data_IF_771301418052
#
_entry.id   IF_771301418052
#
_cell.length_a   1.000
_cell.length_b   1.000
_cell.length_c   1.000
_cell.angle_alpha   90.00
_cell.angle_beta   90.00
_cell.angle_gamma   90.00
#
_symmetry.space_group_name_H-M   'P 1'
#
loop_
_entity.id
_entity.type
_entity.pdbx_description
1 polymer ?
#
# COMPACT_ATOMS: atom_id res chain seq x y z
N UNK A 1 9.72 -26.45 22.75
CA UNK A 1 9.01 -25.28 22.21
C UNK A 1 9.48 -24.27 21.69
N UNK A 2 10.60 -24.55 21.78
CA UNK A 2 11.57 -23.03 20.87
C UNK A 2 10.98 -22.85 19.40
N UNK A 3 10.68 -23.86 18.58
CA UNK A 3 10.02 -24.23 17.41
C UNK A 3 8.81 -23.66 17.29
N UNK A 4 7.82 -23.71 18.03
CA UNK A 4 6.85 -22.91 18.34
C UNK A 4 6.53 -21.38 17.91
N UNK A 5 7.77 -20.69 19.40
CA UNK A 5 7.58 -19.54 19.33
C UNK A 5 8.68 -18.68 17.95
N UNK A 6 9.50 -19.70 17.31
CA UNK A 6 9.99 -19.45 16.16
C UNK A 6 8.91 -19.46 14.78
N UNK A 7 7.90 -20.59 14.76
CA UNK A 7 6.77 -20.29 13.86
C UNK A 7 5.95 -19.44 13.99
N UNK A 8 5.61 -18.92 15.13
CA UNK A 8 4.73 -18.15 15.93
C UNK A 8 5.20 -16.44 15.15
N UNK A 9 6.73 -16.20 15.48
CA UNK A 9 7.30 -14.74 15.12
C UNK A 9 6.97 -15.14 13.51
N UNK A 10 7.33 -16.13 12.47
CA UNK A 10 7.09 -16.42 11.30
C UNK A 10 5.56 -16.24 10.75
N UNK A 11 4.91 -16.71 11.37
CA UNK A 11 3.31 -16.27 11.12
C UNK A 11 2.51 -15.19 11.80
N UNK A 12 2.95 -14.37 12.47
CA UNK A 12 3.31 -12.68 12.46
C UNK A 12 3.60 -12.12 11.61
N UNK A 13 5.01 -12.38 11.40
CA UNK A 13 5.88 -11.34 10.08
C UNK A 13 4.98 -11.78 9.01
N UNK A 14 4.94 -12.79 8.26
CA UNK A 14 3.73 -13.18 7.11
C UNK A 14 2.41 -12.37 7.09
N UNK A 15 1.63 -12.21 8.66
CA UNK A 15 0.56 -11.29 8.60
C UNK A 15 0.73 -9.83 8.51
N UNK A 16 1.62 -9.59 9.05
CA UNK A 16 2.50 -8.31 8.74
C UNK A 16 2.83 -7.56 7.20
N UNK A 17 3.12 -8.75 6.81
CA UNK A 17 3.47 -9.24 5.14
C UNK A 17 2.72 -8.68 4.45
N UNK A 18 1.83 -9.26 4.64
CA UNK A 18 0.03 -9.23 4.13
C UNK A 18 -0.95 -8.08 4.28
N UNK A 19 -0.60 -7.52 5.05
CA UNK A 19 -1.22 -6.44 5.27
C UNK A 19 -0.20 -5.21 4.48
N UNK A 20 1.02 -5.17 4.83
CA UNK A 20 1.47 -3.98 3.90
C UNK A 20 1.43 -4.15 2.39
N UNK A 21 1.52 -5.63 2.26
CA UNK A 21 1.72 -5.68 0.72
C UNK A 21 -0.44 -5.17 0.31
N UNK A 22 -1.02 -5.68 0.70
CA UNK A 22 -2.73 -5.02 1.04
C UNK A 22 -2.57 -3.68 0.92
N UNK A 23 -1.93 -2.82 1.97
CA UNK A 23 -2.11 -1.22 1.61
C UNK A 23 -1.61 -0.88 0.66
N UNK A 24 0.13 -1.59 0.58
CA UNK A 24 0.28 -1.17 -1.16
C UNK A 24 -0.67 -1.24 -2.37
N UNK A 25 -1.50 -2.42 -2.33
CA UNK A 25 -2.00 -2.32 -3.92
C UNK A 25 -3.54 -1.63 -3.49
N UNK A 26 -3.92 -1.38 -2.26
CA UNK A 26 -4.83 -0.05 -2.16
C UNK A 26 -4.55 1.02 -2.34
N UNK A 27 -3.45 1.89 -2.08
CA UNK A 27 -2.25 3.06 -2.18
C UNK A 27 -2.27 2.85 -3.56
N UNK A 28 -1.79 2.21 -4.24
CA UNK A 28 -1.42 2.02 -5.95
C UNK A 28 -2.98 1.98 -6.50
N UNK A 29 -3.87 1.07 -6.24
CA UNK A 29 -5.20 0.69 -6.86
C UNK A 29 -5.90 2.41 -6.50
N UNK A 30 -6.22 3.02 -5.37
CA UNK A 30 -7.12 3.97 -5.14
C UNK A 30 -5.94 5.03 -6.15
N UNK A 31 -4.60 5.23 -6.49
CA UNK A 31 -4.46 6.50 -6.98
C UNK A 31 -4.83 6.39 -8.74
N UNK A 32 -5.08 5.09 -9.50
CA UNK A 32 -6.00 5.23 -9.92
C UNK A 32 -7.46 5.14 -10.30
N UNK A 33 -8.00 4.51 -9.41
CA UNK A 33 -9.52 4.15 -9.70
C UNK A 33 -9.77 5.67 -9.09
N UNK A 34 -9.24 6.66 -8.26
CA UNK A 34 -10.25 7.86 -8.09
C UNK A 34 -10.09 8.94 -9.29
N UNK A 35 -8.61 8.95 -10.14
CA UNK A 35 -9.42 9.38 -11.43
C UNK A 35 -10.34 8.85 -12.81
N UNK A 36 -10.65 7.57 -12.47
CA UNK A 36 -11.23 6.49 -13.12
C UNK A 36 -13.03 7.05 -12.72
N UNK A 37 -12.95 6.96 -11.33
CA UNK A 37 -14.14 6.96 -11.12
C UNK A 37 -14.92 8.86 -10.64
N UNK A 38 -14.21 8.86 -10.91
CA UNK A 38 -14.47 11.24 -11.32
C UNK A 38 -14.45 10.64 -13.14
N UNK A 39 -13.89 10.05 -13.30
CA UNK A 39 -14.49 10.00 -14.79
C UNK A 39 -16.25 9.35 -15.43
N UNK A 40 -16.13 8.12 -14.55
CA UNK A 40 -17.24 7.54 -14.02
C UNK A 40 -18.22 8.54 -13.82
N UNK A 41 -18.40 8.99 -12.89
CA UNK A 41 -19.34 9.96 -12.31
C UNK A 41 -19.38 10.76 -13.17
N UNK A 42 -18.42 11.90 -14.00
CA UNK A 42 -18.81 12.78 -14.79
C UNK A 42 -19.49 12.20 -15.99
N UNK A 43 -19.41 10.82 -16.65
CA UNK A 43 -19.99 10.19 -17.60
C UNK A 43 -21.49 10.08 -17.38
N UNK A 44 -21.88 9.30 -16.35
CA UNK A 44 -23.12 8.95 -15.64
C UNK A 44 -23.77 10.11 -15.36
N UNK A 45 -23.35 11.42 -14.79
CA UNK A 45 -23.87 12.60 -14.56
C UNK A 45 -24.10 13.36 -16.13
N UNK A 46 -23.72 13.24 -17.08
CA UNK A 46 -23.85 13.42 -18.42
C UNK A 46 -25.21 12.92 -18.79
N UNK A 47 -24.88 11.77 -18.90
CA UNK A 47 -25.97 10.44 -19.44
C UNK A 47 -27.15 10.39 -18.83
N UNK A 48 -27.16 9.81 -17.35
CA UNK A 48 -28.48 9.88 -16.52
C UNK A 48 -28.94 10.82 -16.30
N UNK A 49 -28.14 12.24 -16.10
CA UNK A 49 -28.81 13.85 -15.35
C UNK A 49 -29.23 14.82 -16.25
N UNK A 50 -28.58 14.39 -17.96
CA UNK A 50 -28.78 15.41 -18.42
C UNK A 50 -29.92 14.76 -19.94
N UNK A 51 -29.96 13.21 -19.98
CA UNK A 51 -29.91 12.54 -20.81
C UNK A 51 -29.45 12.17 -21.70
N UNK A 52 -27.74 12.60 -22.37
CA UNK A 52 -27.13 12.86 -23.35
C UNK A 52 -26.69 11.38 -23.87
N UNK A 53 -26.45 10.84 -24.63
CA UNK A 53 -26.18 9.61 -24.95
C UNK A 53 -24.98 8.76 -24.91
N UNK A 54 -24.83 8.00 -23.83
CA UNK A 54 -23.60 7.81 -22.90
C UNK A 54 -22.09 7.67 -24.03
N UNK A 55 -22.55 7.56 -25.44
CA UNK A 55 -21.27 7.76 -26.31
C UNK A 55 -21.03 9.10 -26.48
N UNK A 56 -21.82 10.16 -26.57
CA UNK A 56 -21.60 11.52 -26.33
C UNK A 56 -20.83 12.32 -24.84
N UNK A 57 -21.76 11.48 -23.76
CA UNK A 57 -21.32 11.97 -22.90
C UNK A 57 -19.68 11.27 -22.20
N UNK A 58 -19.24 10.60 -23.05
CA UNK A 58 -18.02 10.37 -22.92
C UNK A 58 -17.15 11.00 -23.50
N UNK A 59 -17.39 11.71 -24.73
CA UNK A 59 -16.77 12.79 -25.56
C UNK A 59 -16.14 13.86 -24.88
N UNK A 60 -17.22 14.02 -23.89
CA UNK A 60 -17.56 15.51 -23.33
C UNK A 60 -16.99 15.42 -21.87
N UNK A 61 -17.40 14.10 -21.12
CA UNK A 61 -16.49 14.05 -20.01
C UNK A 61 -15.08 13.75 -20.13
N UNK A 62 -14.82 12.68 -21.00
CA UNK A 62 -13.22 13.01 -21.45
C UNK A 62 -12.03 13.86 -21.04
N UNK A 63 -12.28 15.16 -21.43
CA UNK A 63 -11.23 16.40 -21.73
C UNK A 63 -11.98 17.39 -20.67
N UNK A 64 -13.18 17.16 -20.01
CA UNK A 64 -13.57 18.30 -18.83
C UNK A 64 -12.33 17.46 -18.01
N UNK A 65 -12.92 16.03 -17.35
CA UNK A 65 -11.78 15.52 -16.17
C UNK A 65 -10.59 15.55 -16.43
N UNK A 66 -10.03 15.27 -17.61
CA UNK A 66 -8.81 15.28 -18.22
C UNK A 66 -8.19 16.75 -17.76
N UNK A 67 -8.74 18.02 -17.87
CA UNK A 67 -8.73 19.43 -17.38
C UNK A 67 -8.34 19.29 -16.16
N UNK A 68 -9.70 19.14 -15.55
CA UNK A 68 -9.36 18.30 -13.99
C UNK A 68 -8.07 17.83 -13.39
N UNK A 69 -7.90 16.69 -14.30
CA UNK A 69 -6.01 16.08 -13.39
C UNK A 69 -5.73 17.02 -14.24
N UNK A 70 -5.17 17.65 -15.29
CA UNK A 70 -4.52 18.66 -15.48
C UNK A 70 -4.02 19.65 -15.05
N UNK A 71 -4.94 20.52 -13.86
CA UNK A 71 -5.10 20.99 -13.04
C UNK A 71 -4.67 20.66 -11.54
N UNK A 72 -4.55 19.27 -11.26
CA UNK A 72 -4.59 18.67 -10.01
C UNK A 72 -2.81 18.74 -9.94
N UNK A 73 -2.43 18.13 -11.30
CA UNK A 73 -0.84 18.11 -11.85
C UNK A 73 0.33 19.14 -11.81
N UNK A 74 -0.88 20.30 -11.89
CA UNK A 74 0.05 21.61 -11.81
C UNK A 74 -0.06 21.98 -10.79
N UNK A 75 -0.81 21.52 -9.37
CA UNK A 75 -0.67 21.76 -8.00
C UNK A 75 0.61 21.54 -7.44
N UNK A 76 1.49 22.60 -7.06
CA UNK A 76 3.07 21.70 -6.18
C UNK A 76 2.34 21.24 -5.31
N UNK A 77 4.05 20.26 -5.21
CA UNK A 77 3.67 19.16 -4.04
C UNK A 77 2.92 17.91 -4.09
N UNK A 78 1.91 17.99 -4.80
CA UNK A 78 0.57 17.28 -5.01
C UNK A 78 1.12 15.50 -5.16
N UNK A 79 1.83 15.89 -6.38
CA UNK A 79 2.50 14.17 -6.93
C UNK A 79 3.85 13.72 -6.40
N UNK A 80 4.76 14.92 -5.47
CA UNK A 80 5.38 14.83 -4.54
C UNK A 80 5.11 14.43 -3.71
N UNK A 81 4.38 14.36 -2.87
CA UNK A 81 3.45 13.65 -1.63
C UNK A 81 2.86 12.45 -1.84
N UNK A 82 2.28 12.67 -2.59
CA UNK A 82 1.43 10.94 -3.28
C UNK A 82 2.97 9.86 -3.26
N UNK A 83 3.99 10.23 -4.44
CA UNK A 83 5.14 9.66 -4.21
C UNK A 83 5.84 9.34 -3.00
N UNK A 84 5.95 10.06 -2.08
CA UNK A 84 7.03 10.32 -0.98
C UNK A 84 5.82 9.33 -0.06
N UNK A 85 4.51 9.63 0.04
CA UNK A 85 3.65 8.54 0.97
C UNK A 85 4.03 7.17 0.49
N UNK A 86 3.85 6.57 -1.09
CA UNK A 86 4.14 5.61 -1.17
C UNK A 86 5.25 4.87 -1.00
N UNK A 87 6.36 5.55 -0.82
CA UNK A 87 7.63 5.30 -0.73
C UNK A 87 8.12 5.29 0.62
N UNK A 88 7.37 5.98 1.58
CA UNK A 88 7.10 5.93 2.48
C UNK A 88 6.61 4.64 3.55
N UNK A 89 5.59 4.29 3.07
CA UNK A 89 4.71 2.92 3.39
C UNK A 89 5.72 1.90 2.70
N UNK A 90 6.09 1.36 1.95
CA UNK A 90 7.09 0.44 1.33
C UNK A 90 8.59 0.29 2.77
N UNK A 91 8.70 1.65 2.75
CA UNK A 91 10.38 1.97 3.59
C UNK A 91 9.84 1.16 5.21
N UNK A 92 8.49 1.72 5.50
CA UNK A 92 8.17 1.17 6.86
C UNK A 92 7.87 -0.31 6.82
N UNK A 93 7.16 -0.62 5.71
CA UNK A 93 7.33 -2.20 5.95
C UNK A 93 8.30 -2.88 5.43
N UNK A 94 9.49 -2.74 5.06
CA UNK A 94 10.78 -3.42 4.94
C UNK A 94 11.39 -3.28 6.77
N UNK A 95 11.27 -1.84 7.62
CA UNK A 95 11.64 -1.43 8.29
C UNK A 95 10.88 -2.70 9.49
N UNK A 96 9.66 -2.66 9.79
CA UNK A 96 9.13 -3.87 10.24
C UNK A 96 9.36 -5.21 9.92
N UNK A 97 9.41 -5.68 8.71
CA UNK A 97 10.38 -6.35 8.47
C UNK A 97 11.45 -7.26 9.17
N UNK A 98 12.44 -6.12 8.90
CA UNK A 98 13.90 -6.34 9.65
C UNK A 98 13.95 -6.35 11.37
N UNK A 99 12.55 -5.59 11.65
CA UNK A 99 12.55 -5.93 13.35
C UNK A 99 12.21 -7.64 14.02
N UNK A 100 11.40 -7.84 12.65
CA UNK A 100 10.53 -9.49 13.33
C UNK A 100 11.54 -10.08 13.30
N UNK A 101 12.66 -10.12 12.17
CA UNK A 101 14.20 -10.74 11.89
C UNK A 101 14.81 -10.81 12.64
N UNK A 102 15.21 -10.07 13.52
CA UNK A 102 16.00 -9.19 14.49
C UNK A 102 15.60 -10.46 15.74
N UNK A 103 13.87 -9.88 15.98
CA UNK A 103 13.56 -10.79 17.15
C UNK A 103 13.88 -12.39 17.05
N UNK A 104 13.49 -12.77 15.78
CA UNK A 104 13.46 -14.03 15.40
C UNK A 104 14.93 -14.41 15.57
N UNK A 105 16.27 -13.63 15.59
CA UNK A 105 17.46 -13.90 15.55
C UNK A 105 17.92 -13.72 16.97
N UNK A 106 17.33 -12.92 17.64
CA UNK A 106 17.71 -12.82 19.62
C UNK A 106 17.31 -14.16 19.96
N UNK A 107 15.81 -14.83 19.63
CA UNK A 107 15.12 -15.77 20.10
C UNK A 107 16.08 -17.49 19.81
N UNK A 108 16.83 -17.10 18.17
CA UNK A 108 17.62 -18.36 17.57
C UNK A 108 18.66 -18.02 18.76
N UNK A 109 19.35 -17.05 18.94
CA UNK A 109 21.28 -16.45 19.32
C UNK A 109 20.63 -16.76 21.18
N UNK A 110 20.12 -16.26 21.65
CA UNK A 110 20.17 -16.35 23.53
C UNK A 110 20.13 -17.75 23.82
N UNK A 111 20.56 -18.90 22.86
CA UNK A 111 20.98 -20.42 22.98
C UNK A 111 22.27 -21.23 22.63
N UNK A 112 22.62 -20.20 22.18
CA UNK A 112 24.21 -19.83 21.82
C UNK A 112 25.10 -20.01 22.97
N UNK A 113 24.96 -19.49 23.91
CA UNK A 113 25.80 -18.92 25.11
C UNK A 113 25.12 -20.08 26.07
N UNK A 114 24.86 -20.89 25.79
CA UNK A 114 24.86 -21.66 27.45
C UNK A 114 25.87 -22.59 26.73
N UNK A 115 27.25 -22.62 26.97
CA UNK A 115 27.99 -23.37 27.38
C UNK A 115 28.46 -23.79 28.75
N UNK A 116 28.15 -25.40 28.73
CA UNK A 116 28.84 -25.81 29.97
C UNK A 116 29.65 -25.16 30.54
N UNK A 117 28.70 -25.11 31.74
CA UNK A 117 29.18 -25.04 33.55
C UNK A 117 28.52 -25.98 34.35
N UNK A 118 28.62 -27.13 34.16
CA UNK A 118 27.94 -28.00 35.48
C UNK A 118 28.69 -29.24 34.65
N UNK A 119 29.79 -29.37 34.71
CA UNK A 119 30.83 -30.76 34.57
C UNK A 119 32.27 -30.39 35.12
N UNK A 120 32.04 -30.09 36.56
CA UNK A 120 33.82 -30.29 37.40
C UNK A 120 33.45 -29.89 38.41
#
# INVERSE_FOLDING_TARGET
>A
MQKVEIILIRLTQLVVALFFTTMLFIYGGSAVLIPLAVLMGAVNFLDQGIGFNGIFATVVAAPAVGWLLYKLYLIPNVIILLMETGLGLFKMAINSFREFEAIAKKVKGDNATSPTSAAN
#
